data_IF_567796261319
#
_entry.id   IF_567796261319
#
_cell.length_a   1.000
_cell.length_b   1.000
_cell.length_c   1.000
_cell.angle_alpha   90.00
_cell.angle_beta   90.00
_cell.angle_gamma   90.00
#
_symmetry.space_group_name_H-M   'P 1'
#
loop_
_entity.id
_entity.type
_entity.pdbx_description
1 polymer ?
#
# COMPACT_ATOMS: atom_id res chain seq x y z
N UNK A 1 -48.10 5.96 -22.06
CA UNK A 1 -47.14 4.77 -22.17
C UNK A 1 -46.08 5.91 -21.97
N UNK A 2 -45.18 5.64 -20.85
CA UNK A 2 -44.30 6.77 -20.75
C UNK A 2 -43.13 5.55 -20.75
N UNK A 3 -41.89 5.94 -21.32
CA UNK A 3 -40.29 4.92 -21.30
C UNK A 3 -40.02 5.97 -20.73
N UNK A 4 -39.71 5.66 -19.84
CA UNK A 4 -38.75 5.96 -18.85
C UNK A 4 -37.39 5.42 -19.64
N UNK A 5 -36.86 6.95 -20.39
CA UNK A 5 -35.21 6.59 -20.46
C UNK A 5 -34.12 6.16 -19.39
N UNK A 6 -34.15 4.82 -19.09
CA UNK A 6 -32.71 4.54 -17.86
C UNK A 6 -31.59 4.85 -18.83
N UNK A 7 -31.24 6.28 -18.44
CA UNK A 7 -29.88 6.55 -18.51
C UNK A 7 -28.98 5.88 -17.57
N UNK A 8 -28.43 4.46 -18.66
CA UNK A 8 -27.02 3.86 -18.35
C UNK A 8 -26.21 4.63 -17.75
N UNK A 9 -25.93 5.16 -16.91
CA UNK A 9 -24.95 5.86 -17.25
C UNK A 9 -23.58 4.95 -17.61
N UNK A 10 -22.60 5.02 -18.16
CA UNK A 10 -21.36 4.61 -19.09
C UNK A 10 -20.44 4.37 -17.42
N UNK A 11 -20.45 3.49 -16.29
CA UNK A 11 -19.06 3.58 -15.61
C UNK A 11 -17.92 3.88 -16.55
N UNK A 12 -16.96 4.65 -16.62
CA UNK A 12 -15.61 5.00 -17.50
C UNK A 12 -14.74 4.20 -16.28
N UNK A 13 -14.45 2.70 -17.23
CA UNK A 13 -13.32 2.06 -16.70
C UNK A 13 -11.93 2.61 -16.95
N UNK A 14 -11.03 1.95 -16.44
CA UNK A 14 -9.79 1.57 -17.03
C UNK A 14 -9.09 0.21 -16.62
N UNK A 15 -8.25 0.25 -17.77
CA UNK A 15 -8.17 -1.47 -18.07
C UNK A 15 -6.10 -1.57 -17.91
N UNK A 16 -6.03 -2.44 -16.82
CA UNK A 16 -4.76 -2.31 -16.68
C UNK A 16 -4.39 -4.11 -16.76
N UNK A 17 -3.19 -4.17 -16.91
CA UNK A 17 -2.09 -5.41 -17.36
C UNK A 17 -1.03 -5.50 -16.36
N UNK A 18 -1.69 -6.65 -15.62
CA UNK A 18 -0.18 -7.26 -14.18
C UNK A 18 0.88 -7.68 -15.29
N UNK A 19 2.04 -7.66 -14.37
CA UNK A 19 3.16 -8.36 -14.61
C UNK A 19 3.09 -9.68 -15.16
N UNK A 20 1.85 -10.82 -14.21
CA UNK A 20 1.99 -12.20 -14.46
C UNK A 20 0.16 -12.33 -15.61
N UNK A 21 0.46 -11.24 -16.76
CA UNK A 21 -0.71 -11.58 -18.02
C UNK A 21 -2.15 -11.29 -17.49
N UNK A 22 -2.68 -11.44 -16.55
CA UNK A 22 -3.43 -10.73 -16.10
C UNK A 22 -4.40 -9.44 -16.53
N UNK A 23 -5.66 -9.43 -16.79
CA UNK A 23 -6.20 -7.68 -17.14
C UNK A 23 -7.56 -7.32 -16.57
N UNK A 24 -7.59 -6.27 -15.53
CA UNK A 24 -7.76 -5.63 -14.63
C UNK A 24 -9.28 -4.59 -14.79
N UNK A 25 -10.16 -4.44 -15.05
CA UNK A 25 -10.79 -3.38 -15.69
C UNK A 25 -10.99 -2.27 -14.07
N UNK A 26 -10.45 -1.78 -13.75
CA UNK A 26 -11.06 -0.52 -12.78
C UNK A 26 -11.95 0.51 -12.61
N UNK A 27 -12.50 0.95 -11.92
CA UNK A 27 -12.96 2.21 -12.32
C UNK A 27 -12.49 3.41 -11.96
N UNK A 28 -12.81 4.15 -13.45
CA UNK A 28 -11.68 5.30 -13.12
C UNK A 28 -11.41 6.06 -12.17
N UNK A 29 -12.38 6.76 -11.36
CA UNK A 29 -12.13 7.19 -9.80
C UNK A 29 -10.89 6.73 -9.15
N UNK A 30 -10.92 5.19 -9.00
CA UNK A 30 -10.08 4.51 -8.40
C UNK A 30 -8.84 4.24 -8.99
N UNK A 31 -8.94 4.15 -10.38
CA UNK A 31 -7.73 3.98 -11.20
C UNK A 31 -6.65 5.65 -11.05
N UNK A 32 -7.43 6.51 -10.87
CA UNK A 32 -7.04 8.04 -10.72
C UNK A 32 -6.37 8.53 -9.60
N UNK A 33 -6.53 7.42 -8.39
CA UNK A 33 -5.83 7.60 -7.41
C UNK A 33 -4.17 6.77 -7.69
N UNK A 34 -3.80 5.87 -8.22
CA UNK A 34 -2.86 5.66 -8.93
C UNK A 34 -2.03 6.56 -9.23
N UNK A 35 -0.83 7.25 -8.68
CA UNK A 35 -0.35 8.40 -9.33
C UNK A 35 0.82 8.24 -11.34
N UNK A 36 1.33 6.98 -11.09
CA UNK A 36 1.17 6.25 -12.13
C UNK A 36 0.40 6.36 -13.17
N UNK A 37 -1.19 5.89 -13.57
CA UNK A 37 -1.97 5.83 -14.22
C UNK A 37 -2.35 7.65 -14.35
N UNK A 38 -2.08 8.40 -13.20
CA UNK A 38 -2.79 9.51 -13.42
C UNK A 38 -1.97 10.60 -14.24
N UNK A 39 -0.87 10.44 -14.31
CA UNK A 39 0.31 10.42 -15.39
C UNK A 39 0.13 10.10 -16.69
N UNK A 40 -0.20 8.71 -16.85
CA UNK A 40 -0.24 8.11 -17.94
C UNK A 40 -1.51 9.07 -18.95
N UNK A 41 -2.79 8.61 -18.32
CA UNK A 41 -4.12 9.03 -18.86
C UNK A 41 -4.33 10.76 -18.56
N UNK A 42 -3.70 11.52 -17.75
CA UNK A 42 -3.40 12.66 -18.27
C UNK A 42 -2.93 13.45 -19.09
N UNK A 43 -2.49 12.99 -20.25
CA UNK A 43 -2.52 13.41 -21.75
C UNK A 43 -4.01 12.99 -22.10
N UNK A 44 -4.63 14.37 -22.93
CA UNK A 44 -5.63 14.11 -24.21
C UNK A 44 -5.31 13.26 -25.58
N UNK A 45 -3.69 12.88 -25.29
CA UNK A 45 -3.56 12.16 -26.36
C UNK A 45 -3.87 10.11 -25.98
N UNK A 46 -4.27 10.08 -24.99
CA UNK A 46 -4.49 8.71 -24.72
C UNK A 46 -5.89 8.17 -24.76
N UNK A 47 -6.21 7.30 -25.25
CA UNK A 47 -7.78 6.66 -25.64
C UNK A 47 -7.42 5.86 -24.63
N UNK A 48 -8.75 5.82 -23.54
CA UNK A 48 -9.50 5.17 -22.27
C UNK A 48 -9.37 3.71 -22.76
N UNK A 49 -9.52 3.23 -23.74
CA UNK A 49 -10.00 2.12 -24.37
C UNK A 49 -8.30 1.57 -24.35
N UNK A 50 -7.34 2.34 -24.07
CA UNK A 50 -6.04 1.34 -24.30
C UNK A 50 -5.90 0.72 -23.21
N UNK A 51 -5.51 -0.34 -22.61
CA UNK A 51 -4.74 -1.04 -21.55
C UNK A 51 -3.32 -0.93 -21.36
N UNK A 52 -3.63 -0.68 -20.06
CA UNK A 52 -1.94 0.14 -19.97
C UNK A 52 -1.38 -1.36 -18.89
N UNK A 53 0.11 -1.47 -19.28
CA UNK A 53 0.55 -2.72 -18.84
C UNK A 53 1.54 -1.89 -17.50
N UNK A 54 1.62 -3.09 -16.36
CA UNK A 54 2.11 -2.77 -15.23
C UNK A 54 2.89 -3.81 -14.77
N UNK A 55 4.33 -3.79 -15.62
CA UNK A 55 5.05 -4.67 -15.08
C UNK A 55 5.80 -5.29 -13.93
N UNK A 56 5.56 -4.02 -13.02
CA UNK A 56 6.13 -4.42 -11.75
C UNK A 56 5.18 -4.77 -10.49
N UNK A 57 3.94 -5.01 -11.08
CA UNK A 57 3.16 -5.41 -10.19
C UNK A 57 2.09 -7.06 -10.67
N UNK A 58 1.81 -7.63 -9.31
CA UNK A 58 1.56 -8.99 -10.05
C UNK A 58 -0.38 -8.64 -9.67
N UNK A 59 -1.11 -9.29 -10.13
CA UNK A 59 -2.86 -9.39 -9.79
C UNK A 59 -3.19 -9.33 -8.30
N UNK A 60 -2.53 -10.63 -7.61
CA UNK A 60 -2.24 -10.30 -6.12
C UNK A 60 -2.67 -9.12 -5.46
N UNK A 61 -1.70 -8.31 -5.79
CA UNK A 61 -1.02 -6.82 -5.53
C UNK A 61 -2.12 -5.98 -6.01
N UNK A 62 -2.27 -6.05 -6.92
CA UNK A 62 -3.36 -5.09 -7.64
C UNK A 62 -4.49 -5.07 -7.00
N UNK A 63 -5.08 -6.66 -7.09
CA UNK A 63 -6.32 -6.53 -6.22
C UNK A 63 -6.48 -6.04 -5.05
N UNK A 64 -5.60 -6.26 -4.16
CA UNK A 64 -4.85 -5.38 -2.56
C UNK A 64 -5.59 -3.80 -2.60
N UNK A 65 -4.42 -3.54 -3.68
CA UNK A 65 -4.71 -1.88 -3.95
C UNK A 65 -5.77 -1.71 -4.54
N UNK A 66 -6.58 -2.07 -5.54
CA UNK A 66 -7.74 -1.54 -5.70
C UNK A 66 -8.95 -1.65 -4.47
N UNK A 67 -8.95 -3.01 -3.73
CA UNK A 67 -9.66 -2.96 -2.51
C UNK A 67 -9.49 -1.86 -1.69
N UNK A 68 -7.64 -1.12 -1.42
CA UNK A 68 -7.70 -0.19 -0.57
C UNK A 68 -8.25 0.87 -1.00
N UNK A 69 -7.73 1.30 -2.38
CA UNK A 69 -8.51 2.61 -2.94
C UNK A 69 -10.02 2.80 -2.70
N UNK A 70 -10.74 1.43 -3.32
CA UNK A 70 -12.46 1.44 -3.13
C UNK A 70 -12.76 1.74 -1.84
N UNK A 71 -12.39 1.46 -0.72
CA UNK A 71 -12.60 1.74 0.22
C UNK A 71 -12.20 2.94 0.88
N UNK A 72 -11.06 3.58 0.57
CA UNK A 72 -10.49 5.06 0.71
C UNK A 72 -11.26 5.67 0.24
N UNK A 73 -11.66 5.97 -1.06
CA UNK A 73 -12.08 7.00 -1.52
C UNK A 73 -13.99 6.98 -0.88
N UNK A 74 -14.19 5.29 -0.45
CA UNK A 74 -15.58 5.88 0.35
C UNK A 74 -15.55 6.47 1.57
N UNK A 75 -14.47 6.28 2.20
CA UNK A 75 -14.32 6.76 3.85
C UNK A 75 -13.97 8.21 3.77
N UNK A 76 -12.81 8.53 3.07
CA UNK A 76 -11.93 10.05 2.94
C UNK A 76 -12.68 11.03 3.02
N UNK A 77 -14.34 11.56 1.95
CA UNK A 77 -15.11 12.37 2.32
C UNK A 77 -15.99 12.60 3.47
N UNK A 78 -15.82 11.40 4.26
CA UNK A 78 -16.75 11.62 5.65
C UNK A 78 -15.48 12.07 6.90
N UNK A 79 -14.20 11.56 6.75
CA UNK A 79 -13.33 11.83 7.29
C UNK A 79 -12.82 13.29 7.08
N UNK A 80 -13.25 14.23 6.42
CA UNK A 80 -12.77 15.62 5.93
C UNK A 80 -13.75 16.29 6.56
N UNK A 81 -14.80 15.40 6.75
CA UNK A 81 -16.17 16.29 7.13
C UNK A 81 -16.55 16.49 8.64
N UNK A 82 -16.15 15.24 9.55
CA UNK A 82 -16.31 15.08 10.78
C UNK A 82 -15.32 14.12 11.76
N UNK A 83 -15.24 14.07 13.00
CA UNK A 83 -14.47 13.32 14.05
C UNK A 83 -14.83 11.94 14.13
N UNK A 84 -15.92 11.89 13.82
CA UNK A 84 -16.27 10.36 13.51
C UNK A 84 -16.06 9.49 12.47
N UNK A 85 -16.03 9.71 11.15
CA UNK A 85 -15.35 9.56 10.15
C UNK A 85 -13.70 9.49 10.05
N UNK A 86 -13.24 10.40 10.42
CA UNK A 86 -11.58 10.28 11.21
C UNK A 86 -11.50 9.28 11.51
N UNK A 87 -12.41 8.75 12.58
CA UNK A 87 -11.89 7.25 13.46
C UNK A 87 -12.77 5.82 12.77
N UNK A 88 -13.61 5.99 11.92
CA UNK A 88 -14.17 5.51 11.07
C UNK A 88 -12.32 4.70 9.84
N UNK A 89 -12.61 5.98 9.12
CA UNK A 89 -10.71 6.02 8.62
C UNK A 89 -9.47 5.24 9.14
N UNK A 90 -9.41 5.87 10.19
CA UNK A 90 -8.12 5.24 11.38
C UNK A 90 -8.47 3.67 11.67
N UNK A 91 -9.44 3.53 12.18
CA UNK A 91 -9.87 2.04 12.45
C UNK A 91 -9.79 1.05 11.02
N UNK A 92 -10.34 1.64 10.08
CA UNK A 92 -10.26 0.31 8.56
C UNK A 92 -8.39 0.08 8.65
N UNK A 93 -7.68 1.84 8.71
CA UNK A 93 -6.21 1.50 8.46
C UNK A 93 -5.92 0.13 9.39
N UNK A 94 -5.85 0.47 10.36
CA UNK A 94 -5.48 -0.66 11.73
C UNK A 94 -6.08 -1.54 11.46
N UNK A 95 -7.23 -2.10 10.85
CA UNK A 95 -7.60 -3.09 10.48
C UNK A 95 -7.15 -3.66 9.42
N UNK A 96 -7.20 -2.85 8.70
CA UNK A 96 -6.51 -3.61 6.92
C UNK A 96 -5.46 -4.16 6.64
N UNK A 97 -4.24 -4.19 7.30
CA UNK A 97 -3.31 -4.82 7.31
C UNK A 97 -2.62 -5.86 8.28
N UNK A 98 -3.59 -5.63 9.50
CA UNK A 98 -3.46 -6.49 10.39
C UNK A 98 -2.67 -8.11 10.55
N UNK A 99 -3.95 -8.73 9.62
CA UNK A 99 -3.69 -10.01 9.49
C UNK A 99 -2.26 -10.48 8.20
N UNK A 100 -2.14 -9.21 7.42
CA UNK A 100 -0.51 -9.81 6.44
C UNK A 100 0.80 -10.10 7.60
N UNK A 101 0.64 -11.08 6.72
CA UNK A 101 2.45 -11.40 6.96
C UNK A 101 3.50 -9.86 6.56
N UNK A 102 4.93 -10.07 7.95
CA UNK A 102 5.27 -8.68 6.96
C UNK A 102 6.19 -8.92 5.97
N UNK A 103 6.40 -10.23 4.96
CA UNK A 103 6.73 -10.21 3.69
C UNK A 103 5.81 -9.87 2.75
N UNK A 104 4.72 -10.08 3.07
CA UNK A 104 3.20 -9.33 1.91
C UNK A 104 3.07 -8.16 2.05
N UNK A 105 3.42 -7.65 3.41
CA UNK A 105 3.61 -5.76 3.58
C UNK A 105 4.57 -5.57 2.66
N UNK A 106 6.10 -6.23 2.40
CA UNK A 106 6.77 -5.58 1.56
C UNK A 106 7.01 -5.62 0.73
N UNK A 107 6.24 -6.69 -0.16
CA UNK A 107 5.81 -7.22 -1.54
C UNK A 107 4.70 -5.78 -1.74
N UNK A 108 3.54 -5.43 -0.81
CA UNK A 108 3.02 -4.58 -1.14
C UNK A 108 3.40 -2.99 -1.16
N UNK A 109 4.79 -3.04 -0.09
CA UNK A 109 5.03 -1.85 -0.32
C UNK A 109 5.65 -1.36 -1.70
N UNK A 110 6.42 -2.17 -2.36
CA UNK A 110 7.09 -2.03 -3.85
C UNK A 110 5.95 -1.84 -4.90
N UNK A 111 4.72 -2.62 -4.31
CA UNK A 111 4.00 -2.57 -5.47
C UNK A 111 2.95 -1.07 -5.33
N UNK A 112 2.93 -0.12 -4.17
CA UNK A 112 2.39 0.75 -3.84
C UNK A 112 3.28 2.00 -4.29
N UNK A 113 4.52 2.19 -4.12
CA UNK A 113 5.71 2.63 -4.21
C UNK A 113 5.29 3.22 -6.31
N UNK A 114 5.13 1.78 -6.42
CA UNK A 114 5.77 1.59 -8.25
C UNK A 114 4.01 2.27 -8.93
N UNK A 115 2.86 2.31 -8.09
CA UNK A 115 1.52 2.61 -8.57
C UNK A 115 1.74 4.46 -7.96
N UNK A 116 2.60 4.59 -7.02
CA UNK A 116 2.59 5.97 -6.25
C UNK A 116 1.04 6.39 -5.38
N UNK A 117 0.64 5.46 -4.86
CA UNK A 117 -0.18 5.28 -4.25
C UNK A 117 0.18 6.04 -2.39
N UNK A 118 0.56 6.75 -2.48
CA UNK A 118 0.77 7.72 -1.24
C UNK A 118 0.35 6.89 0.07
N UNK A 119 -1.05 7.55 0.32
CA UNK A 119 -2.15 6.66 1.25
C UNK A 119 -2.02 5.75 1.94
N UNK A 120 -1.63 4.67 0.71
CA UNK A 120 -1.36 3.39 1.19
C UNK A 120 -0.46 2.72 1.41
N UNK A 121 0.89 3.42 0.70
CA UNK A 121 2.22 3.30 1.24
C UNK A 121 2.59 4.00 2.80
N UNK A 122 2.06 4.91 3.38
CA UNK A 122 2.48 5.33 4.80
C UNK A 122 1.72 4.29 5.85
N UNK A 123 0.50 4.28 5.20
CA UNK A 123 0.19 2.58 6.16
C UNK A 123 0.79 1.34 6.22
N UNK A 124 1.27 1.08 4.93
CA UNK A 124 2.07 -0.01 5.09
C UNK A 124 3.60 0.38 5.32
N UNK A 125 4.13 1.14 5.85
CA UNK A 125 5.35 1.50 6.28
C UNK A 125 5.18 2.01 7.98
N UNK A 126 3.82 2.87 8.38
CA UNK A 126 3.41 2.35 9.58
C UNK A 126 3.34 0.94 10.00
N UNK A 127 2.93 0.19 9.09
CA UNK A 127 2.80 -1.12 9.85
C UNK A 127 4.07 -1.95 10.06
N UNK A 128 5.22 -1.86 9.05
CA UNK A 128 6.28 -2.40 9.05
C UNK A 128 7.13 -1.92 10.63
N UNK A 129 6.92 -0.15 10.94
CA UNK A 129 7.48 0.35 11.71
C UNK A 129 6.82 -0.08 13.51
N UNK A 130 5.64 -0.31 13.39
CA UNK A 130 5.26 -0.53 14.27
C UNK A 130 5.55 -2.43 14.43
N UNK A 131 5.90 -3.40 13.83
CA UNK A 131 6.19 -4.77 13.69
C UNK A 131 7.64 -4.68 14.34
N UNK A 132 8.68 -3.78 14.18
CA UNK A 132 10.38 -3.98 14.17
C UNK A 132 9.90 -2.63 15.73
N UNK A 133 9.33 -1.94 15.98
CA UNK A 133 9.42 -1.33 17.20
C UNK A 133 9.60 -2.23 18.72
N UNK A 134 10.65 -1.96 19.56
CA UNK A 134 10.82 -2.20 20.81
C UNK A 134 11.35 -3.92 20.30
N UNK A 135 11.63 -4.12 19.10
CA UNK A 135 12.27 -5.50 18.45
C UNK A 135 13.57 -5.66 18.75
N UNK A 136 14.33 -7.06 18.76
CA UNK A 136 16.51 -6.87 19.12
C UNK A 136 16.67 -6.47 17.14
N UNK A 137 17.82 -5.76 17.55
CA UNK A 137 18.64 -5.63 16.27
C UNK A 137 18.94 -7.08 15.60
N UNK A 138 19.08 -8.46 16.42
CA UNK A 138 19.51 -9.46 15.93
C UNK A 138 16.89 -9.92 14.91
N UNK A 139 16.11 -9.76 15.97
CA UNK A 139 14.76 -9.64 15.40
C UNK A 139 15.11 -8.91 13.39
N UNK A 140 15.17 -7.43 13.73
CA UNK A 140 15.26 -6.88 12.55
C UNK A 140 16.06 -7.22 11.69
N UNK A 141 17.24 -7.69 11.75
CA UNK A 141 18.14 -8.49 11.02
C UNK A 141 17.34 -9.42 10.06
N UNK A 142 17.43 -10.58 10.92
CA UNK A 142 16.46 -11.69 10.36
C UNK A 142 15.30 -11.31 10.11
N UNK A 143 14.28 -10.48 9.95
CA UNK A 143 13.00 -10.36 9.09
C UNK A 143 13.40 -9.47 8.04
N UNK A 144 14.45 -8.37 7.65
CA UNK A 144 14.77 -7.64 6.35
C UNK A 144 16.06 -8.35 5.83
N UNK A 145 16.41 -10.07 6.36
CA UNK A 145 17.26 -10.64 5.32
C UNK A 145 18.96 -10.52 5.66
N UNK A 146 18.85 -9.66 6.48
CA UNK A 146 19.95 -8.38 6.78
C UNK A 146 21.29 -9.07 7.21
N UNK A 147 22.47 -9.32 6.91
CA UNK A 147 23.47 -10.11 7.21
C UNK A 147 24.21 -9.35 7.83
N UNK A 148 25.04 -9.21 9.49
CA UNK A 148 26.01 -8.45 9.86
C UNK A 148 27.06 -8.03 9.29
N UNK A 149 27.55 -7.05 9.19
CA UNK A 149 28.92 -6.60 8.82
C UNK A 149 30.20 -6.27 9.51
N UNK A 150 29.75 -6.16 10.87
CA UNK A 150 30.39 -5.74 11.85
C UNK A 150 31.40 -7.12 12.29
N UNK A 151 32.49 -6.77 12.63
CA UNK A 151 33.28 -7.76 13.60
C UNK A 151 33.15 -7.42 15.22
N UNK A 152 32.80 -9.51 15.47
CA UNK A 152 32.63 -9.60 16.88
C UNK A 152 32.96 -8.00 18.03
N UNK A 153 34.49 -7.94 18.14
CA UNK A 153 34.70 -6.39 18.93
C UNK A 153 34.04 -5.08 18.24
N UNK A 154 33.45 -4.91 17.42
CA UNK A 154 32.78 -3.58 16.87
C UNK A 154 31.48 -3.65 17.13
N UNK A 155 30.72 -4.78 17.25
CA UNK A 155 29.40 -4.99 18.13
C UNK A 155 29.41 -5.04 19.48
N UNK A 156 30.86 -5.83 20.17
CA UNK A 156 30.77 -5.11 21.72
C UNK A 156 30.99 -3.94 21.79
N UNK A 157 31.77 -3.30 21.45
CA UNK A 157 31.92 -1.80 21.01
C UNK A 157 30.62 -1.42 21.52
N UNK A 158 29.81 -1.18 19.90
CA UNK A 158 28.88 -0.52 19.83
C UNK A 158 27.59 -0.53 21.19
N UNK A 159 27.44 -2.13 21.14
CA UNK A 159 26.39 -2.63 22.55
C UNK A 159 26.66 -2.20 23.55
N UNK A 160 27.82 -1.61 24.07
CA UNK A 160 28.62 -1.30 25.47
C UNK A 160 28.23 0.38 24.90
N UNK A 161 28.41 1.12 23.92
CA UNK A 161 28.17 2.64 24.04
C UNK A 161 26.73 3.26 23.74
N UNK A 162 25.63 1.76 22.84
CA UNK A 162 24.69 2.22 22.75
C UNK A 162 23.62 1.07 23.78
N UNK A 163 24.41 0.69 24.83
CA UNK A 163 23.11 -0.07 25.88
C UNK A 163 21.81 -0.02 26.15
N UNK A 164 21.32 1.21 25.99
CA UNK A 164 20.02 1.96 26.34
C UNK A 164 18.95 1.06 25.11
N UNK A 165 19.92 1.01 23.97
CA UNK A 165 18.85 0.88 22.82
C UNK A 165 18.61 -1.08 23.26
N UNK A 166 19.48 -1.70 24.36
CA UNK A 166 19.05 -3.05 24.21
C UNK A 166 18.40 -3.08 25.48
N UNK A 167 17.72 -2.40 26.18
CA UNK A 167 17.10 -2.51 27.28
C UNK A 167 15.46 -2.44 27.11
N UNK A 168 14.63 -3.31 28.05
CA UNK A 168 13.55 -3.30 27.25
C UNK A 168 12.66 -3.96 26.12
N UNK A 169 13.82 -4.36 25.23
CA UNK A 169 13.25 -5.00 24.00
C UNK A 169 12.02 -6.49 24.16
N UNK A 170 11.39 -6.19 23.66
CA UNK A 170 10.58 -7.46 23.32
C UNK A 170 11.46 -9.07 23.13
N UNK A 171 10.89 -9.75 23.92
CA UNK A 171 11.49 -11.10 23.70
C UNK A 171 10.87 -11.67 22.36
N UNK A 172 11.73 -12.01 21.57
CA UNK A 172 11.98 -12.27 19.70
C UNK A 172 10.48 -12.94 19.40
#
# INVERSE_FOLDING_TARGET
>A
MSTEEDTVQEKKTISLKTSDDEVFESEENVAMEFGTVKAFFGDDGVSRDMVMPIPNVHSKELTRIIDFCTKHLALKPKADHDEAGKKELRKFYAEYVKEDTTERIMELILAADYLNVNDFLDLLNQSVADRIKNKSVEYVRKLFGIESDFTPEEEAELRQQYAWAFEGVDED
#
